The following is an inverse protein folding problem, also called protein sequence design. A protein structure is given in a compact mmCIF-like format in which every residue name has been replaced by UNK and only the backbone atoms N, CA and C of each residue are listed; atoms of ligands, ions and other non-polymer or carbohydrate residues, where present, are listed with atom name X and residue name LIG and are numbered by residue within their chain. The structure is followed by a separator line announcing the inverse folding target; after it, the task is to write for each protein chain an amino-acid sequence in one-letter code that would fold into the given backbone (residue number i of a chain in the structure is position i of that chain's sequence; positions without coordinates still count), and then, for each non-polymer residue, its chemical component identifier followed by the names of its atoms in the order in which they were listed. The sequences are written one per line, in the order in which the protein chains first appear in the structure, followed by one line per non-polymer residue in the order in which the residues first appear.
data_IF_995723031875
#
_entry.id   IF_995723031875
#
_cell.length_a   1.000
_cell.length_b   1.000
_cell.length_c   1.000
_cell.angle_alpha   90.00
_cell.angle_beta   90.00
_cell.angle_gamma   90.00
#
_symmetry.space_group_name_H-M   'P 1'
#
loop_
_entity.id
_entity.type
_entity.pdbx_description
1 polymer ?
#
# COMPACT_ATOMS: atom_id res chain seq x y z
N UNK A 1 13.44 15.75 -15.84
CA UNK A 1 13.61 14.30 -15.87
C UNK A 1 12.43 14.17 -16.57
N UNK A 2 12.42 13.15 -17.32
CA UNK A 2 11.47 11.73 -17.95
C UNK A 2 11.52 10.57 -16.79
N UNK A 3 10.55 10.81 -16.50
CA UNK A 3 10.13 9.69 -15.32
C UNK A 3 9.35 8.82 -15.28
N UNK A 4 9.06 7.08 -15.72
CA UNK A 4 8.59 6.15 -15.89
C UNK A 4 7.86 5.72 -14.28
N UNK A 5 6.56 5.32 -13.93
CA UNK A 5 6.29 5.35 -13.04
C UNK A 5 5.28 3.96 -13.42
N UNK A 6 5.23 2.73 -12.55
CA UNK A 6 3.94 1.87 -12.86
C UNK A 6 4.14 1.43 -11.33
N UNK A 7 2.64 1.30 -11.51
CA UNK A 7 1.76 0.63 -10.25
C UNK A 7 0.80 -0.63 -10.42
N UNK A 8 0.26 -1.53 -9.42
CA UNK A 8 -1.08 -2.08 -9.81
C UNK A 8 -1.79 -0.76 -9.13
N UNK A 9 -3.40 -1.49 -8.74
CA UNK A 9 -4.41 -0.81 -8.10
C UNK A 9 -4.18 -0.86 -6.86
N UNK A 10 -5.21 -0.41 -5.95
CA UNK A 10 -5.40 -0.78 -4.87
C UNK A 10 -4.40 0.45 -4.11
N UNK A 11 -3.33 0.25 -2.82
CA UNK A 11 -2.36 0.76 -1.73
C UNK A 11 -1.71 1.31 -2.96
N UNK A 12 -1.15 0.55 -4.12
CA UNK A 12 0.08 0.47 -4.79
C UNK A 12 -0.42 2.14 -5.62
N UNK A 13 -1.81 2.11 -6.35
CA UNK A 13 -1.86 3.77 -7.11
C UNK A 13 -2.00 4.87 -6.66
N UNK A 14 -3.01 4.36 -4.98
CA UNK A 14 -2.90 4.84 -3.62
C UNK A 14 -1.57 6.42 -3.38
N UNK A 15 -0.52 5.49 -3.28
CA UNK A 15 1.21 6.05 -3.12
C UNK A 15 1.43 6.39 -4.02
N UNK A 16 1.13 6.13 -5.47
CA UNK A 16 2.28 5.83 -6.53
C UNK A 16 1.53 7.86 -7.31
N UNK A 17 0.20 8.11 -7.43
CA UNK A 17 -0.91 9.26 -7.90
C UNK A 17 -0.39 10.44 -6.86
N UNK A 18 -0.03 10.64 -6.02
CA UNK A 18 0.81 12.20 -5.25
C UNK A 18 2.09 11.97 -5.59
N UNK A 19 2.65 11.26 -5.32
CA UNK A 19 3.96 11.12 -6.23
C UNK A 19 4.49 11.93 -7.59
N UNK A 20 3.40 11.17 -8.56
CA UNK A 20 3.02 11.48 -9.58
C UNK A 20 3.06 12.95 -9.99
N UNK A 21 1.86 13.77 -9.50
CA UNK A 21 1.34 14.94 -8.55
C UNK A 21 2.82 15.86 -8.72
N UNK A 22 3.44 15.53 -7.62
CA UNK A 22 4.75 16.34 -6.73
C UNK A 22 6.18 16.37 -8.23
N UNK A 23 6.14 15.20 -9.07
CA UNK A 23 6.33 14.85 -9.82
C UNK A 23 6.25 16.22 -11.01
N UNK A 24 5.46 16.41 -11.24
CA UNK A 24 4.87 17.10 -12.23
C UNK A 24 4.53 18.62 -12.29
N UNK A 25 4.29 18.71 -10.96
CA UNK A 25 4.35 20.15 -10.43
C UNK A 25 5.93 20.73 -10.11
N UNK A 26 6.95 19.85 -10.10
CA UNK A 26 8.23 20.37 -10.09
C UNK A 26 8.97 20.48 -11.23
N UNK A 27 7.95 20.26 -12.64
CA UNK A 27 8.30 19.95 -13.81
C UNK A 27 8.93 19.20 -15.00
N UNK A 28 8.77 17.71 -13.83
CA UNK A 28 9.32 16.87 -14.60
C UNK A 28 8.36 15.80 -15.43
N UNK A 29 8.73 15.59 -16.46
CA UNK A 29 7.73 14.96 -17.36
C UNK A 29 7.67 13.19 -16.81
N UNK A 30 6.35 12.97 -16.68
CA UNK A 30 5.73 11.47 -16.03
C UNK A 30 5.14 10.63 -16.84
N UNK A 31 5.66 9.65 -17.35
CA UNK A 31 4.56 8.39 -18.18
C UNK A 31 4.32 7.30 -16.89
N UNK A 32 2.48 7.28 -16.61
CA UNK A 32 2.47 6.14 -15.81
C UNK A 32 1.97 4.84 -16.84
N UNK A 33 2.72 3.97 -16.59
CA UNK A 33 2.25 2.01 -16.85
C UNK A 33 1.17 1.73 -15.83
N UNK A 34 -0.42 1.97 -16.15
CA UNK A 34 -1.14 1.48 -14.85
C UNK A 34 -1.75 0.18 -14.91
N UNK A 35 -1.15 -0.95 -13.93
CA UNK A 35 -1.70 -2.24 -14.47
C UNK A 35 -3.06 -2.62 -13.36
N UNK A 36 -3.56 -3.31 -14.22
CA UNK A 36 -4.91 -3.97 -14.20
C UNK A 36 -5.84 -2.74 -13.43
N UNK A 37 -6.28 -2.72 -12.22
CA UNK A 37 -7.49 -1.66 -11.87
C UNK A 37 -6.82 -0.36 -11.63
N UNK A 38 -5.37 -0.26 -11.59
CA UNK A 38 -4.85 1.07 -11.52
C UNK A 38 -5.18 1.97 -12.54
N UNK A 39 -5.65 1.58 -13.60
CA UNK A 39 -5.78 1.92 -15.29
C UNK A 39 -7.13 3.10 -14.88
N UNK A 40 -8.12 2.46 -14.13
CA UNK A 40 -9.77 3.05 -13.76
C UNK A 40 -9.63 4.05 -12.73
N UNK A 41 -8.78 3.88 -12.11
CA UNK A 41 -8.35 4.76 -10.71
C UNK A 41 -7.56 6.17 -11.63
N UNK A 42 -6.51 6.14 -12.13
CA UNK A 42 -6.26 7.10 -13.12
C UNK A 42 -6.80 7.39 -13.76
N UNK A 43 -7.72 6.90 -14.38
CA UNK A 43 -9.04 7.62 -15.49
C UNK A 43 -9.66 8.36 -14.68
N UNK A 44 -10.20 7.89 -13.77
CA UNK A 44 -10.92 8.73 -12.94
C UNK A 44 -10.61 10.43 -12.29
N UNK A 45 -9.31 9.86 -11.96
CA UNK A 45 -8.19 10.90 -11.47
C UNK A 45 -7.77 11.95 -12.65
N UNK A 46 -8.20 11.65 -13.55
CA UNK A 46 -8.00 12.80 -14.97
C UNK A 46 -6.44 12.41 -15.17
N UNK A 47 -5.89 11.36 -14.57
CA UNK A 47 -4.08 11.23 -14.96
C UNK A 47 -3.74 10.45 -16.13
N UNK A 48 -3.06 11.20 -16.70
CA UNK A 48 -2.30 10.33 -18.10
C UNK A 48 -1.70 8.98 -18.14
N UNK A 49 -2.10 8.21 -18.78
CA UNK A 49 -1.38 7.04 -18.30
C UNK A 49 -2.05 6.16 -19.80
N UNK A 50 -1.19 4.77 -19.66
CA UNK A 50 -0.57 3.99 -20.74
C UNK A 50 -1.14 2.50 -20.11
N UNK A 51 -1.29 1.54 -20.72
CA UNK A 51 -2.05 0.13 -20.28
C UNK A 51 -0.76 -1.05 -20.82
N UNK A 52 -0.72 -2.25 -20.51
CA UNK A 52 -0.06 -3.05 -20.97
C UNK A 52 -0.17 -3.76 -22.44
N UNK A 53 -1.95 -3.10 -22.55
CA UNK A 53 -1.91 -3.50 -23.79
C UNK A 53 -1.95 -2.52 -24.84
N UNK A 54 -0.91 -1.39 -24.60
CA UNK A 54 -0.57 -0.16 -25.55
C UNK A 54 0.71 -0.88 -26.02
N UNK A 55 1.34 -1.77 -25.36
CA UNK A 55 2.35 -2.39 -25.68
C UNK A 55 2.85 -3.85 -26.41
N UNK A 56 1.58 -4.21 -26.13
CA UNK A 56 1.33 -5.70 -26.65
C UNK A 56 0.89 -6.02 -27.72
N UNK A 57 1.47 -6.47 -28.41
CA UNK A 57 0.85 -7.21 -30.01
C UNK A 57 0.09 -8.69 -29.84
N UNK A 58 -1.35 -8.27 -29.84
CA UNK A 58 -3.12 -9.34 -29.70
C UNK A 58 -2.85 -10.03 -31.06
N UNK A 59 -2.15 -9.43 -32.19
CA UNK A 59 -2.00 -10.65 -33.60
C UNK A 59 -1.36 -11.72 -33.08
N UNK A 60 -0.49 -11.34 -32.07
CA UNK A 60 0.75 -13.19 -31.96
C UNK A 60 -0.48 -13.86 -31.51
N UNK A 61 -0.47 -15.11 -31.89
CA UNK A 61 -1.46 -16.38 -31.61
C UNK A 61 -0.91 -16.69 -30.00
N UNK A 62 0.83 -17.08 -29.86
CA UNK A 62 0.97 -17.39 -28.70
C UNK A 62 0.46 -16.70 -27.13
N UNK A 63 0.81 -15.24 -27.51
CA UNK A 63 -0.04 -14.17 -26.87
C UNK A 63 -1.05 -14.15 -26.54
N UNK A 64 -2.08 -14.14 -27.49
CA UNK A 64 -3.50 -15.05 -27.52
C UNK A 64 -4.15 -15.74 -26.73
N UNK A 65 -3.58 -17.00 -27.15
CA UNK A 65 -3.86 -18.37 -27.25
C UNK A 65 -3.32 -18.72 -25.11
N UNK A 66 -2.40 -18.29 -24.84
CA UNK A 66 -1.74 -17.99 -23.07
C UNK A 66 -2.92 -17.11 -22.13
N UNK A 67 -3.14 -16.07 -23.18
CA UNK A 67 -3.80 -14.55 -22.50
C UNK A 67 -5.46 -15.17 -22.22
N UNK A 68 -6.01 -15.82 -23.40
CA UNK A 68 -7.00 -16.23 -23.31
C UNK A 68 -6.95 -17.09 -22.27
N UNK A 69 -6.38 -18.64 -22.01
CA UNK A 69 -6.30 -19.12 -21.23
C UNK A 69 -6.58 -18.76 -20.02
N UNK A 70 -5.48 -18.01 -19.50
CA UNK A 70 -5.55 -17.00 -18.06
C UNK A 70 -6.55 -16.56 -17.65
N UNK A 71 -7.40 -15.31 -18.93
CA UNK A 71 -8.09 -14.66 -18.24
C UNK A 71 -9.68 -15.54 -18.26
N UNK A 72 -9.64 -16.55 -18.83
CA UNK A 72 -11.12 -17.42 -18.39
C UNK A 72 -10.65 -17.32 -16.56
N UNK A 73 -9.59 -17.98 -16.00
CA UNK A 73 -9.59 -17.94 -14.18
C UNK A 73 -9.33 -16.55 -13.94
N UNK A 74 -9.19 -15.56 -14.99
CA UNK A 74 -8.02 -14.03 -13.77
C UNK A 74 -8.85 -12.86 -13.87
N UNK A 75 -9.71 -12.95 -14.98
CA UNK A 75 -10.31 -12.15 -15.25
C UNK A 75 -11.65 -12.01 -14.45
N UNK A 76 -11.74 -10.75 -14.09
CA UNK A 76 -12.85 -10.20 -12.98
C UNK A 76 -13.92 -9.13 -13.57
N UNK A 77 -15.15 -9.34 -14.18
CA UNK A 77 -15.68 -8.48 -14.48
C UNK A 77 -16.43 -7.05 -13.71
N UNK A 78 -16.65 -6.05 -14.14
CA UNK A 78 -16.78 -4.87 -13.31
C UNK A 78 -16.10 -3.95 -12.72
N UNK A 79 -15.00 -4.66 -12.85
CA UNK A 79 -14.11 -3.45 -12.03
C UNK A 79 -13.04 -2.42 -12.46
N UNK A 80 -13.86 -2.17 -14.39
CA UNK A 80 -13.01 -1.16 -15.11
C UNK A 80 -12.00 -2.12 -15.47
N UNK A 81 -11.39 -2.76 -15.71
CA UNK A 81 -10.55 -3.68 -16.92
C UNK A 81 -11.05 -4.51 -17.84
N UNK A 82 -10.81 -3.62 -18.89
CA UNK A 82 -11.47 -4.68 -20.06
C UNK A 82 -10.83 -6.06 -20.31
N UNK A 83 -11.63 -6.91 -21.28
CA UNK A 83 -11.27 -8.44 -20.69
C UNK A 83 -9.80 -8.50 -21.86
N UNK A 84 -9.82 -8.02 -22.35
CA UNK A 84 -8.59 -7.76 -23.77
C UNK A 84 -7.18 -6.94 -23.22
N UNK A 85 -7.38 -6.49 -21.88
CA UNK A 85 -5.98 -5.69 -21.17
C UNK A 85 -5.82 -7.09 -20.29
N UNK A 86 -6.97 -7.70 -19.53
CA UNK A 86 -6.43 -8.91 -19.31
C UNK A 86 -5.83 -10.20 -19.76
N UNK A 87 -6.47 -10.38 -20.82
CA UNK A 87 -5.31 -10.82 -21.83
C UNK A 87 -4.11 -10.82 -22.65
N UNK A 88 -3.75 -9.41 -22.92
CA UNK A 88 -2.29 -8.73 -22.87
C UNK A 88 -1.51 -9.22 -21.90
N UNK A 89 -2.11 -8.41 -20.76
CA UNK A 89 -1.54 -8.71 -19.70
C UNK A 89 -0.39 -10.11 -19.16
N UNK A 90 -1.62 -11.30 -18.93
CA UNK A 90 -1.71 -12.77 -18.80
C UNK A 90 -0.82 -12.89 -19.71
N UNK A 91 -1.05 -12.79 -21.05
CA UNK A 91 -0.76 -13.17 -22.12
C UNK A 91 0.95 -12.93 -22.47
N UNK A 92 1.28 -11.98 -22.57
CA UNK A 92 2.68 -11.73 -22.17
C UNK A 92 3.48 -12.25 -21.32
N UNK A 93 3.13 -12.27 -20.06
CA UNK A 93 3.66 -12.43 -18.91
C UNK A 93 4.20 -13.97 -18.73
N UNK A 94 2.81 -14.82 -19.52
CA UNK A 94 3.39 -16.45 -19.47
C UNK A 94 3.66 -16.58 -20.34
N UNK A 95 4.08 -15.94 -22.02
CA UNK A 95 4.77 -16.41 -23.14
C UNK A 95 6.31 -16.21 -22.64
N UNK A 96 6.89 -14.80 -22.22
CA UNK A 96 7.97 -14.72 -21.86
C UNK A 96 8.53 -16.20 -20.62
N UNK A 97 7.34 -16.34 -19.15
CA UNK A 97 8.23 -17.48 -19.04
C UNK A 97 7.91 -18.82 -19.56
N UNK A 98 7.28 -19.32 -20.88
CA UNK A 98 7.46 -20.44 -21.76
C UNK A 98 9.07 -20.10 -22.41
N UNK A 99 9.00 -19.04 -22.44
CA UNK A 99 10.51 -18.81 -23.87
C UNK A 99 11.28 -19.23 -22.62
N UNK A 100 11.52 -18.46 -21.36
CA UNK A 100 12.84 -18.27 -20.52
C UNK A 100 13.04 -19.67 -20.35
N UNK A 101 11.64 -20.90 -20.05
CA UNK A 101 11.99 -22.31 -19.05
C UNK A 101 11.42 -23.53 -19.87
N UNK A 102 10.82 -23.29 -20.99
CA UNK A 102 9.80 -23.97 -21.91
C UNK A 102 8.33 -24.49 -21.07
N UNK A 103 7.59 -24.56 -22.05
CA UNK A 103 5.78 -24.72 -21.42
C UNK A 103 5.87 -25.57 -20.46
N UNK A 104 6.52 -26.90 -20.06
CA UNK A 104 5.76 -27.87 -19.60
C UNK A 104 6.48 -27.12 -18.22
N UNK A 105 8.15 -26.68 -18.11
CA UNK A 105 8.55 -26.29 -16.42
C UNK A 105 7.36 -24.91 -15.93
N UNK A 106 7.37 -24.14 -17.40
CA UNK A 106 6.39 -22.84 -16.89
C UNK A 106 4.66 -23.39 -16.40
N UNK A 107 4.16 -24.33 -17.00
CA UNK A 107 2.81 -24.40 -16.87
C UNK A 107 3.38 -24.73 -14.83
N UNK A 108 4.67 -25.67 -14.82
CA UNK A 108 4.52 -26.28 -13.17
C UNK A 108 4.65 -25.23 -12.15
N UNK A 109 5.74 -24.03 -12.66
CA UNK A 109 5.81 -22.87 -11.83
C UNK A 109 4.50 -21.98 -11.82
N UNK A 110 4.01 -22.29 -12.38
CA UNK A 110 2.27 -21.32 -12.63
C UNK A 110 1.59 -22.23 -11.43
N UNK A 111 1.41 -23.62 -12.13
CA UNK A 111 0.55 -24.12 -10.72
C UNK A 111 1.29 -24.15 -9.16
N UNK A 112 2.18 -24.12 -9.13
CA UNK A 112 2.76 -24.10 -7.88
C UNK A 112 2.76 -22.38 -7.28
N UNK A 113 2.90 -21.37 -8.16
CA UNK A 113 2.87 -20.32 -7.42
C UNK A 113 2.34 -19.37 -7.90
N UNK A 114 1.31 -19.70 -8.73
CA UNK A 114 -0.02 -18.82 -9.72
C UNK A 114 1.11 -17.59 -10.49
N UNK A 115 0.06 -16.54 -10.13
CA UNK A 115 0.46 -15.58 -10.98
C UNK A 115 1.78 -14.84 -10.38
N UNK A 116 1.99 -15.32 -9.52
CA UNK A 116 3.73 -14.84 -8.68
C UNK A 116 4.72 -15.44 -9.68
N UNK A 117 4.39 -16.42 -10.57
CA UNK A 117 5.82 -17.06 -11.30
C UNK A 117 6.19 -16.01 -12.43
N UNK A 118 5.02 -15.32 -12.48
CA UNK A 118 5.48 -14.34 -13.61
C UNK A 118 6.82 -13.44 -13.40
N UNK A 119 7.32 -12.48 -14.21
CA UNK A 119 8.49 -11.60 -14.18
C UNK A 119 9.13 -11.13 -15.74
N UNK A 120 7.81 -10.62 -16.84
CA UNK A 120 8.13 -10.21 -17.42
C UNK A 120 9.00 -9.30 -17.82
N UNK A 121 10.43 -9.47 -17.43
CA UNK A 121 11.57 -8.52 -17.55
C UNK A 121 11.64 -8.41 -18.80
N UNK A 122 12.22 -9.11 -19.68
CA UNK A 122 12.06 -9.02 -21.41
C UNK A 122 11.44 -7.31 -22.00
N UNK A 123 9.80 -8.03 -21.60
CA UNK A 123 8.74 -7.02 -22.32
C UNK A 123 8.63 -5.71 -21.32
N UNK A 124 9.01 -5.67 -20.26
CA UNK A 124 9.41 -4.08 -19.43
C UNK A 124 10.67 -3.76 -20.15
N UNK A 125 11.76 -4.07 -20.41
CA UNK A 125 12.87 -3.49 -21.03
C UNK A 125 12.41 -3.27 -22.17
N UNK A 126 11.76 -3.95 -23.07
CA UNK A 126 11.47 -3.27 -24.52
C UNK A 126 10.58 -1.75 -24.31
N UNK A 127 9.55 -1.79 -23.02
CA UNK A 127 8.71 -0.52 -22.62
C UNK A 127 9.86 0.84 -22.23
N UNK A 128 11.21 -0.01 -21.46
CA UNK A 128 11.59 1.32 -20.93
C UNK A 128 12.50 1.65 -22.07
N UNK A 129 12.91 0.49 -23.01
CA UNK A 129 13.94 1.62 -24.09
C UNK A 129 13.14 1.88 -25.07
N UNK A 130 11.98 2.10 -25.20
CA UNK A 130 11.08 2.75 -26.08
C UNK A 130 10.49 4.06 -25.70
N UNK A 131 10.17 4.34 -23.98
CA UNK A 131 9.69 5.00 -23.39
C UNK A 131 11.21 6.05 -23.39
N UNK A 132 12.60 5.51 -23.47
CA UNK A 132 14.12 6.17 -22.34
C UNK A 132 13.76 7.03 -21.70
N UNK A 133 13.42 6.57 -20.30
CA UNK A 133 13.14 7.32 -19.23
C UNK A 133 14.59 7.42 -18.26
N UNK A 134 14.56 8.94 -17.68
CA UNK A 134 15.81 9.23 -17.11
C UNK A 134 15.57 8.10 -15.91
N UNK A 135 15.15 7.58 -15.30
CA UNK A 135 14.06 7.02 -13.56
C UNK A 135 13.50 6.32 -13.99
N UNK A 136 13.15 5.32 -12.92
CA UNK A 136 11.95 4.32 -13.12
C UNK A 136 11.17 4.36 -11.29
N UNK A 137 10.06 4.65 -11.12
CA UNK A 137 9.93 4.53 -9.84
C UNK A 137 8.59 3.37 -10.26
N UNK A 138 8.75 2.24 -9.17
CA UNK A 138 7.87 1.26 -8.79
C UNK A 138 6.87 0.76 -7.75
N UNK A 139 6.18 0.69 -7.20
CA UNK A 139 5.88 -0.40 -5.74
C UNK A 139 6.32 -1.54 -5.76
N UNK A 140 6.53 -2.27 -4.68
CA UNK A 140 6.43 -3.52 -4.15
C UNK A 140 5.91 -4.84 -4.94
N UNK A 141 5.18 -4.64 -5.68
CA UNK A 141 4.49 -5.96 -6.22
C UNK A 141 5.02 -6.97 -6.78
N UNK A 142 5.45 -7.73 -6.53
CA UNK A 142 5.50 -9.23 -7.88
C UNK A 142 5.17 -8.57 -9.18
N UNK A 143 5.80 -9.76 -10.22
CA UNK A 143 5.19 -9.63 -11.50
C UNK A 143 6.08 -8.16 -12.17
N UNK A 144 5.06 -7.62 -12.59
CA UNK A 144 5.48 -6.10 -13.70
C UNK A 144 6.01 -5.18 -13.09
N UNK A 145 5.98 -5.20 -11.85
CA UNK A 145 5.98 -3.82 -11.07
C UNK A 145 8.09 -4.05 -10.72
N UNK A 146 7.86 -5.23 -9.98
CA UNK A 146 9.50 -6.07 -9.73
C UNK A 146 9.90 -6.41 -11.08
N UNK A 147 9.31 -6.74 -12.15
CA UNK A 147 10.30 -7.21 -13.58
C UNK A 147 10.67 -5.18 -14.55
N UNK A 148 9.72 -4.38 -13.86
CA UNK A 148 10.12 -3.04 -14.46
C UNK A 148 11.67 -2.63 -13.83
N UNK A 149 11.33 -3.21 -12.15
CA UNK A 149 12.88 -2.35 -11.33
C UNK A 149 13.80 -3.33 -12.37
N UNK A 150 13.94 -4.43 -12.33
CA UNK A 150 14.81 -5.63 -12.75
C UNK A 150 15.29 -5.16 -14.27
N UNK A 151 14.30 -4.51 -14.89
CA UNK A 151 14.96 -4.19 -16.41
C UNK A 151 15.39 -2.77 -15.94
N UNK A 152 15.13 -1.79 -15.62
CA UNK A 152 15.75 -0.76 -15.36
C UNK A 152 17.11 -1.13 -14.66
N UNK A 153 17.21 -1.74 -13.48
CA UNK A 153 18.58 -2.58 -13.13
C UNK A 153 19.96 -3.20 -14.12
N UNK A 154 18.87 -3.45 -15.52
CA UNK A 154 19.68 -4.25 -16.84
C UNK A 154 20.06 -3.26 -17.52
N UNK A 155 19.48 -2.21 -17.76
CA UNK A 155 19.61 -0.91 -18.74
C UNK A 155 20.44 -0.15 -17.91
N UNK A 156 20.62 -0.16 -16.80
CA UNK A 156 21.64 0.90 -16.00
C UNK A 156 20.68 2.18 -15.81
N UNK A 157 19.04 2.10 -15.69
CA UNK A 157 18.60 3.37 -15.29
C UNK A 157 18.33 3.40 -13.90
N UNK A 158 18.79 4.77 -13.80
CA UNK A 158 18.13 4.92 -11.75
C UNK A 158 16.90 4.25 -11.69
N UNK A 159 16.59 3.77 -10.49
CA UNK A 159 15.26 3.33 -10.03
C UNK A 159 15.00 3.50 -9.18
N UNK A 160 13.58 3.77 -8.26
CA UNK A 160 13.01 4.06 -6.63
C UNK A 160 12.05 2.86 -6.57
N UNK A 161 12.62 2.10 -5.65
CA UNK A 161 11.50 0.76 -5.07
C UNK A 161 10.51 1.50 -3.76
N UNK A 162 9.48 1.83 -4.40
CA UNK A 162 8.47 2.49 -2.73
C UNK A 162 7.86 1.39 -2.14
N UNK A 163 8.16 1.25 -1.34
CA UNK A 163 8.33 -0.30 -0.44
C UNK A 163 6.77 -0.42 0.78
N UNK A 164 5.87 -1.14 0.18
CA UNK A 164 4.42 -1.04 1.09
C UNK A 164 5.02 -0.75 2.59
N UNK A 165 3.53 -0.81 3.18
CA UNK A 165 4.10 -0.46 4.98
C UNK A 165 4.99 -1.62 5.16
N UNK A 166 4.76 -2.72 5.46
CA UNK A 166 5.06 -3.66 6.40
C UNK A 166 6.21 -4.51 5.17
N UNK A 167 6.83 -4.63 4.04
CA UNK A 167 7.55 -4.98 3.20
C UNK A 167 8.11 -6.61 3.34
N UNK A 168 7.07 -7.22 4.13
CA UNK A 168 7.51 -8.60 5.13
C UNK A 168 7.23 -9.76 3.72
N UNK A 169 6.27 -9.58 2.93
CA UNK A 169 6.27 -10.86 2.13
C UNK A 169 7.50 -10.79 0.60
N UNK A 170 7.98 -9.15 0.76
CA UNK A 170 8.88 -8.68 -0.68
C UNK A 170 10.42 -8.55 -0.12
N UNK A 171 10.62 -8.79 1.21
CA UNK A 171 11.93 -8.91 2.17
C UNK A 171 12.68 -9.93 1.15
N UNK A 172 12.62 -11.16 0.79
CA UNK A 172 13.37 -12.31 -0.08
C UNK A 172 13.74 -11.46 -0.97
N UNK A 173 13.15 -10.93 -1.89
CA UNK A 173 13.63 -10.08 -3.06
C UNK A 173 14.27 -8.82 -2.80
N UNK A 174 13.71 -7.93 -1.91
CA UNK A 174 14.15 -6.29 -1.64
C UNK A 174 15.44 -6.81 -1.12
N UNK A 175 16.09 -7.11 -0.31
CA UNK A 175 17.39 -7.63 0.11
C UNK A 175 18.46 -7.31 -1.01
N UNK A 176 18.08 -7.66 -3.03
CA UNK A 176 18.79 -7.48 -3.78
C UNK A 176 18.80 -6.46 -4.12
N UNK A 177 20.10 -6.39 -5.01
CA UNK A 177 20.06 -4.64 -5.90
C UNK A 177 19.58 -4.26 -6.89
N UNK A 178 19.07 -5.73 -7.40
CA UNK A 178 18.67 -6.04 -8.97
C UNK A 178 16.55 -5.47 -9.15
N UNK A 179 16.44 -5.10 -7.70
CA UNK A 179 15.03 -4.60 -7.39
C UNK A 179 14.55 -3.15 -7.09
N UNK A 180 15.47 -2.64 -7.74
CA UNK A 180 15.50 -0.87 -7.14
C UNK A 180 16.50 -0.36 -6.72
N UNK A 181 17.21 0.76 -7.29
CA UNK A 181 18.29 0.89 -6.83
C UNK A 181 18.83 1.66 -5.41
N UNK A 182 17.67 2.81 -5.26
CA UNK A 182 17.28 2.68 -4.06
C UNK A 182 15.76 2.05 -3.54
N UNK A 183 15.78 2.20 -2.16
CA UNK A 183 14.10 1.93 -1.48
C UNK A 183 14.08 2.98 -0.75
N UNK A 184 12.65 3.40 -1.03
CA UNK A 184 11.73 4.73 -0.01
C UNK A 184 11.07 3.26 1.20
N UNK A 185 11.24 3.68 2.20
CA UNK A 185 10.41 3.15 3.08
C UNK A 185 9.85 3.96 4.36
N UNK A 186 8.70 3.41 4.64
CA UNK A 186 7.88 3.83 6.03
C UNK A 186 7.65 3.80 7.17
N UNK A 187 8.66 2.87 7.85
CA UNK A 187 8.84 2.44 8.66
C UNK A 187 10.14 2.19 9.55
N UNK A 188 10.82 2.12 10.26
CA UNK A 188 12.10 1.51 10.83
C UNK A 188 12.51 0.43 11.08
N UNK A 189 11.08 -0.61 11.46
CA UNK A 189 11.29 -1.52 11.61
C UNK A 189 11.39 -2.84 9.99
N UNK A 190 11.33 -2.03 9.03
CA UNK A 190 11.19 -2.06 7.87
C UNK A 190 12.51 -2.30 7.18
N UNK A 191 13.44 -0.88 7.40
CA UNK A 191 14.98 -0.69 7.12
C UNK A 191 15.48 -1.55 8.26
N UNK A 192 15.47 -2.52 9.17
CA UNK A 192 16.03 -3.19 9.97
C UNK A 192 16.23 -4.72 9.29
N UNK A 193 14.79 -4.76 8.91
CA UNK A 193 14.87 -5.92 8.47
C UNK A 193 14.91 -6.24 6.74
N UNK A 194 15.53 -5.10 5.90
CA UNK A 194 16.13 -5.50 4.67
C UNK A 194 17.34 -4.78 5.10
N UNK A 195 17.86 -4.36 6.06
CA UNK A 195 19.33 -4.49 5.83
C UNK A 195 19.63 -6.03 6.33
N UNK A 196 18.98 -6.92 7.64
CA UNK A 196 19.33 -8.39 7.87
C UNK A 196 18.65 -8.97 6.50
N UNK A 197 18.09 -8.82 5.46
CA UNK A 197 18.21 -9.72 4.48
C UNK A 197 19.15 -8.93 3.27
N UNK A 198 19.96 -8.51 3.57
CA UNK A 198 21.68 -8.36 2.80
C UNK A 198 21.46 -7.23 1.70
N UNK A 199 20.41 -6.36 2.21
CA UNK A 199 20.24 -4.51 1.86
C UNK A 199 20.90 -3.62 2.24
N UNK A 200 21.71 -2.86 1.37
CA UNK A 200 22.86 -2.01 1.81
C UNK A 200 22.23 -0.87 2.26
N UNK A 201 22.68 -0.75 3.91
CA UNK A 201 21.89 0.59 4.33
C UNK A 201 21.91 2.24 3.78
N UNK A 202 23.02 2.39 2.72
CA UNK A 202 22.68 3.50 2.15
C UNK A 202 21.91 3.39 1.34
N UNK A 203 21.02 2.21 0.48
CA UNK A 203 20.42 2.10 -0.37
C UNK A 203 18.90 2.49 -0.07
N UNK A 204 18.65 2.17 1.54
CA UNK A 204 17.32 2.58 2.09
C UNK A 204 17.34 3.76 2.41
N UNK A 205 16.22 4.42 2.43
CA UNK A 205 15.29 5.67 3.00
C UNK A 205 14.54 5.59 3.17
N UNK A 206 14.74 6.48 5.12
CA UNK A 206 12.90 6.24 5.71
C UNK A 206 12.19 7.83 5.06
N UNK A 207 11.50 7.62 3.98
CA UNK A 207 10.82 8.51 3.22
C UNK A 207 9.14 8.67 4.11
N UNK A 208 8.82 8.06 4.56
CA UNK A 208 7.06 7.42 5.02
C UNK A 208 6.60 7.15 3.46
N UNK A 209 5.06 7.36 3.56
CA UNK A 209 4.53 7.15 2.22
C UNK A 209 3.57 7.84 1.47
N UNK A 210 3.61 8.52 0.31
CA UNK A 210 2.73 9.98 -0.15
C UNK A 210 1.47 9.18 0.08
N UNK A 211 0.98 7.96 0.18
CA UNK A 211 -0.71 7.68 0.37
C UNK A 211 -1.22 8.51 1.13
N UNK A 212 -0.05 8.52 2.59
CA UNK A 212 -0.80 9.38 3.61
C UNK A 212 -0.49 10.90 3.86
N UNK A 213 0.46 11.38 3.28
CA UNK A 213 0.35 13.02 3.01
C UNK A 213 -0.81 13.34 3.20
N UNK A 214 -2.05 13.32 2.93
CA UNK A 214 -3.17 13.63 3.46
C UNK A 214 -3.78 14.00 4.54
N UNK A 215 -2.81 13.16 5.55
CA UNK A 215 -3.09 12.64 6.74
C UNK A 215 -2.45 14.14 7.67
N UNK A 216 -1.61 15.01 6.72
CA UNK A 216 -1.15 15.98 7.53
C UNK A 216 -1.90 17.16 7.18
N UNK A 217 -2.72 17.15 6.85
CA UNK A 217 -3.79 18.48 6.55
C UNK A 217 -4.56 18.75 7.63
N UNK A 218 -3.88 20.15 8.31
CA UNK A 218 -4.55 20.80 9.09
C UNK A 218 -6.05 21.31 9.34
N UNK A 219 -6.50 20.92 8.61
CA UNK A 219 -8.05 20.89 8.98
C UNK A 219 -8.74 19.45 8.83
N UNK A 220 -8.15 18.71 9.17
CA UNK A 220 -8.66 17.44 9.43
C UNK A 220 -9.29 17.45 10.85
N UNK A 221 -8.28 18.09 12.07
CA UNK A 221 -8.72 18.04 13.08
C UNK A 221 -10.33 18.79 13.58
N UNK A 222 -10.39 19.90 12.58
CA UNK A 222 -11.77 20.45 12.40
C UNK A 222 -12.78 19.63 11.85
N UNK A 223 -12.01 19.07 11.30
CA UNK A 223 -13.47 17.99 10.37
C UNK A 223 -13.90 17.09 11.05
N UNK A 224 -12.98 16.48 12.12
CA UNK A 224 -12.86 15.62 13.15
C UNK A 224 -13.59 16.24 14.32
N UNK A 225 -14.18 17.32 14.97
CA UNK A 225 -14.77 18.02 15.39
C UNK A 225 -16.68 18.04 14.86
N UNK A 226 -16.19 18.47 13.42
CA UNK A 226 -17.40 18.50 13.05
C UNK A 226 -18.23 17.29 12.89
N UNK A 227 -17.59 16.16 12.43
CA UNK A 227 -18.26 14.73 12.39
C UNK A 227 -18.33 14.55 14.04
N UNK A 228 -17.86 14.79 14.81
CA UNK A 228 -18.58 14.59 15.98
C UNK A 228 -20.29 15.30 16.45
N UNK A 229 -20.24 16.83 16.38
CA UNK A 229 -20.71 17.47 16.40
C UNK A 229 -22.28 17.17 15.49
N UNK A 230 -21.78 16.70 14.00
CA UNK A 230 -23.10 16.14 13.36
C UNK A 230 -23.83 15.18 14.10
N UNK A 231 -23.38 14.39 14.60
CA UNK A 231 -23.81 13.29 15.34
C UNK A 231 -24.16 13.36 17.10
N UNK A 232 -24.27 14.25 17.73
CA UNK A 232 -24.20 14.56 18.86
C UNK A 232 -23.64 13.98 19.86
N UNK A 233 -21.99 13.79 19.60
CA UNK A 233 -21.81 13.34 20.13
C UNK A 233 -20.68 14.42 20.85
N UNK A 234 -19.96 14.98 21.68
CA UNK A 234 -19.83 15.84 23.29
C UNK A 234 -18.53 15.51 23.26
N UNK A 235 -17.71 17.14 23.13
CA UNK A 235 -16.22 16.96 23.22
C UNK A 235 -15.29 16.23 24.53
N UNK A 236 -16.05 15.89 25.69
CA UNK A 236 -15.94 14.96 26.78
C UNK A 236 -16.26 13.71 26.74
N UNK A 237 -17.28 13.20 25.30
CA UNK A 237 -17.59 11.99 25.74
C UNK A 237 -16.31 10.62 24.92
N UNK A 238 -15.60 9.91 25.10
CA UNK A 238 -15.09 8.72 24.66
C UNK A 238 -15.21 8.64 23.07
N UNK A 239 -14.68 8.12 22.26
CA UNK A 239 -14.89 7.59 20.93
C UNK A 239 -14.10 6.79 20.70
N UNK A 240 -14.48 5.36 20.80
CA UNK A 240 -14.09 4.09 20.36
C UNK A 240 -14.22 3.74 19.13
N UNK A 241 -13.53 3.71 18.06
CA UNK A 241 -13.45 2.97 16.73
C UNK A 241 -12.97 2.19 16.37
N UNK A 242 -13.85 1.14 15.81
CA UNK A 242 -13.48 0.35 15.19
C UNK A 242 -13.39 -0.14 13.31
N UNK A 243 -12.35 -0.18 12.46
CA UNK A 243 -12.45 -0.23 11.06
C UNK A 243 -12.28 -1.51 11.00
N UNK A 244 -13.44 -1.98 10.65
CA UNK A 244 -13.56 -3.89 10.51
C UNK A 244 -13.04 -3.98 8.98
N UNK A 245 -12.27 -5.41 9.08
CA UNK A 245 -11.58 -6.13 8.35
C UNK A 245 -12.00 -7.71 7.86
N UNK A 246 -12.13 -8.35 7.00
CA UNK A 246 -12.19 -9.61 6.62
C UNK A 246 -11.41 -10.43 7.68
N UNK A 247 -11.81 -11.27 8.00
CA UNK A 247 -11.00 -12.66 8.42
C UNK A 247 -11.27 -13.63 8.07
N UNK A 248 -10.81 -14.05 6.90
CA UNK A 248 -11.06 -15.62 6.07
C UNK A 248 -10.86 -17.11 7.11
N UNK A 249 -9.69 -16.44 7.91
CA UNK A 249 -9.85 -18.19 8.65
C UNK A 249 -10.72 -17.83 10.06
N UNK A 250 -11.57 -16.92 10.30
CA UNK A 250 -12.42 -17.46 11.02
C UNK A 250 -13.70 -16.12 10.76
N UNK A 251 -14.26 -16.53 9.89
CA UNK A 251 -15.52 -15.20 9.19
C UNK A 251 -16.11 -14.23 10.67
N UNK A 252 -16.90 -14.97 11.64
CA UNK A 252 -16.98 -14.61 12.84
C UNK A 252 -16.32 -13.36 13.60
N UNK A 253 -14.65 -13.55 13.75
CA UNK A 253 -14.22 -12.88 14.22
C UNK A 253 -14.85 -11.17 14.23
N UNK A 254 -14.47 -11.09 13.11
CA UNK A 254 -15.21 -9.37 13.62
C UNK A 254 -16.34 -8.83 13.91
N UNK A 255 -17.67 -9.83 13.61
CA UNK A 255 -18.87 -10.02 14.45
C UNK A 255 -19.01 -10.09 15.76
N UNK A 256 -18.06 -10.84 16.62
CA UNK A 256 -17.93 -10.62 18.08
C UNK A 256 -16.85 -9.79 18.32
N UNK A 257 -15.68 -9.14 18.03
CA UNK A 257 -15.34 -7.95 18.29
C UNK A 257 -16.11 -6.58 18.21
N UNK A 258 -16.90 -6.86 17.02
CA UNK A 258 -18.25 -5.65 16.97
C UNK A 258 -19.38 -5.78 18.55
N UNK A 259 -19.58 -6.48 18.90
CA UNK A 259 -20.48 -6.93 19.36
C UNK A 259 -19.58 -6.82 21.16
N UNK A 260 -18.60 -7.40 21.35
CA UNK A 260 -17.62 -6.97 22.52
C UNK A 260 -17.42 -5.55 23.02
N UNK A 261 -17.19 -4.77 22.01
CA UNK A 261 -16.93 -3.48 22.65
C UNK A 261 -17.97 -2.60 21.98
N UNK A 262 -19.03 -3.18 21.55
CA UNK A 262 -20.40 -2.35 21.68
C UNK A 262 -21.05 -2.56 22.94
N UNK A 263 -20.87 -3.45 23.71
CA UNK A 263 -21.37 -4.04 25.11
C UNK A 263 -20.07 -2.99 26.46
N UNK A 264 -18.59 -3.34 26.21
CA UNK A 264 -17.87 -2.00 26.89
C UNK A 264 -18.17 -1.22 27.02
N UNK A 265 -18.55 -0.43 25.23
CA UNK A 265 -18.69 1.37 25.38
C UNK A 265 -19.42 1.52 25.77
N UNK A 266 -21.03 0.59 26.12
CA UNK A 266 -22.46 1.00 26.79
C UNK A 266 -21.65 0.94 28.34
N UNK A 267 -21.37 -0.05 28.82
CA UNK A 267 -21.10 -0.21 30.50
C UNK A 267 -20.27 1.18 30.57
N UNK A 268 -19.90 1.71 29.62
CA UNK A 268 -18.74 2.77 29.96
C UNK A 268 -19.11 4.26 29.93
N UNK A 269 -20.41 4.12 29.20
CA UNK A 269 -20.88 5.58 28.66
C UNK A 269 -19.96 6.19 27.48
N UNK A 270 -19.22 5.30 26.85
CA UNK A 270 -18.49 5.45 25.34
C UNK A 270 -18.73 5.05 24.23
N UNK A 271 -18.80 6.43 23.38
CA UNK A 271 -19.53 6.15 22.01
C UNK A 271 -18.43 5.04 21.15
N UNK A 272 -19.45 3.92 20.37
CA UNK A 272 -18.74 2.94 19.94
C UNK A 272 -19.04 3.16 18.21
N UNK A 273 -17.82 3.83 17.50
CA UNK A 273 -18.08 3.57 15.96
C UNK A 273 -17.51 2.71 15.19
N UNK A 274 -18.53 2.09 14.06
CA UNK A 274 -18.09 0.78 13.34
C UNK A 274 -18.15 1.55 12.07
N UNK A 275 -16.93 1.18 11.31
CA UNK A 275 -17.31 0.72 9.43
C UNK A 275 -16.52 -0.02 9.61
N UNK A 276 -17.71 -0.60 8.53
CA UNK A 276 -17.46 -2.26 7.81
C UNK A 276 -16.37 -1.95 6.60
N UNK A 277 -16.04 -3.07 6.58
CA UNK A 277 -15.06 -2.85 5.28
C UNK A 277 -15.87 -3.13 3.71
N UNK A 278 -15.44 -2.48 3.04
CA UNK A 278 -15.83 -1.99 1.30
C UNK A 278 -16.22 -3.56 0.68
N UNK A 279 -15.48 -4.55 1.18
CA UNK A 279 -16.08 -5.83 0.66
C UNK A 279 -17.00 -6.63 2.00
N UNK A 280 -17.44 -6.29 3.12
CA UNK A 280 -18.89 -6.83 3.76
C UNK A 280 -20.29 -6.75 2.06
N UNK A 281 -20.61 -7.76 2.97
CA UNK A 281 -21.61 -8.13 2.27
C UNK A 281 -23.26 -7.05 3.06
N UNK A 282 -24.17 -6.91 2.26
CA UNK A 282 -25.03 -6.42 3.17
C UNK A 282 -25.70 -7.02 4.47
N UNK A 283 -25.44 -8.26 4.62
CA UNK A 283 -25.83 -8.69 5.69
C UNK A 283 -24.74 -8.37 7.15
N UNK A 284 -24.10 -7.97 6.59
CA UNK A 284 -22.90 -7.51 8.12
C UNK A 284 -23.27 -5.69 8.26
N UNK A 285 -24.39 -5.30 7.34
CA UNK A 285 -24.98 -3.76 8.37
C UNK A 285 -26.13 -3.97 8.66
N UNK A 286 -26.63 -5.02 8.68
CA UNK A 286 -27.77 -5.82 9.36
C UNK A 286 -27.31 -5.84 10.77
N UNK A 287 -26.29 -6.22 10.94
CA UNK A 287 -25.66 -6.90 12.46
C UNK A 287 -24.55 -5.41 13.11
N UNK A 288 -25.42 -4.38 12.65
CA UNK A 288 -24.40 -3.07 13.93
C UNK A 288 -25.53 -3.20 15.16
N UNK A 289 -24.64 -3.30 16.11
CA UNK A 289 -25.47 -3.73 17.97
C UNK A 289 -25.89 -2.43 17.89
N UNK A 290 -27.36 -2.25 18.70
CA UNK A 290 -27.75 -1.11 19.02
C UNK A 290 -27.28 0.27 19.65
N UNK A 291 -27.45 1.59 19.45
CA UNK A 291 -26.79 2.20 20.30
C UNK A 291 -25.36 2.63 19.73
N UNK A 292 -24.76 2.05 18.40
CA UNK A 292 -23.50 2.28 18.23
C UNK A 292 -23.55 3.13 16.63
N UNK A 293 -22.42 3.72 16.48
CA UNK A 293 -22.92 4.93 15.26
C UNK A 293 -21.92 4.02 14.10
N UNK A 294 -22.44 3.75 12.72
CA UNK A 294 -21.69 3.29 11.71
C UNK A 294 -21.45 4.69 10.84
N UNK A 295 -19.88 4.48 10.64
CA UNK A 295 -19.57 5.51 9.53
C UNK A 295 -19.53 4.77 8.35
N UNK A 296 -20.29 5.50 7.40
CA UNK A 296 -20.77 5.15 6.06
C UNK A 296 -19.43 5.35 5.18
N UNK A 297 -19.63 4.69 4.07
CA UNK A 297 -18.20 4.50 3.12
C UNK A 297 -17.94 5.54 2.28
N UNK A 298 -18.83 6.74 2.22
CA UNK A 298 -18.91 8.08 1.57
C UNK A 298 -18.57 8.89 2.11
N UNK A 299 -18.20 8.53 3.52
CA UNK A 299 -17.90 9.40 4.41
C UNK A 299 -15.68 9.06 4.33
N UNK A 300 -15.10 10.74 4.78
CA UNK A 300 -13.69 10.80 4.94
C UNK A 300 -13.46 10.35 6.05
N UNK A 301 -12.72 8.42 5.41
CA UNK A 301 -12.10 8.15 6.93
C UNK A 301 -11.54 8.92 7.58
N UNK A 302 -10.43 9.49 7.19
CA UNK A 302 -9.56 10.85 8.10
C UNK A 302 -10.66 11.51 9.25
N UNK A 303 -11.68 12.29 8.92
CA UNK A 303 -12.53 12.67 9.50
C UNK A 303 -13.20 11.97 11.02
N UNK A 304 -13.57 10.30 10.60
CA UNK A 304 -14.12 9.97 11.37
C UNK A 304 -12.64 9.45 12.61
N UNK A 305 -11.45 8.98 11.56
CA UNK A 305 -9.91 8.69 12.78
C UNK A 305 -9.79 9.89 13.37
N UNK A 306 -9.85 11.29 12.68
CA UNK A 306 -9.29 12.21 13.91
C UNK A 306 -10.86 12.89 14.96
N UNK A 307 -12.16 12.21 14.71
CA UNK A 307 -13.14 12.43 15.34
C UNK A 307 -12.88 11.25 16.82
N UNK A 308 -11.92 10.10 16.78
CA UNK A 308 -12.07 8.93 17.93
C UNK A 308 -10.73 9.59 18.92
N UNK A 309 -10.80 8.71 19.70
CA UNK A 309 -10.12 9.20 20.80
C UNK A 309 -9.00 7.47 20.64
N UNK A 310 -9.85 6.69 20.69
CA UNK A 310 -9.24 5.14 20.25
C UNK A 310 -9.30 4.47 19.27
N UNK A 311 -8.54 3.85 18.60
CA UNK A 311 -9.17 2.86 17.76
C UNK A 311 -8.98 1.15 17.73
N UNK A 312 -9.78 0.42 17.13
CA UNK A 312 -9.19 -0.77 17.64
C UNK A 312 -9.23 -1.45 16.30
N UNK A 313 -8.08 -2.52 16.35
CA UNK A 313 -7.48 -3.34 14.70
C UNK A 313 -7.53 -4.42 15.20
N UNK A 314 -7.42 -5.41 13.88
CA UNK A 314 -6.66 -6.42 13.83
C UNK A 314 -5.51 -6.37 13.32
N UNK A 315 -5.26 -6.30 11.96
CA UNK A 315 -4.10 -6.42 10.67
C UNK A 315 -4.70 -5.22 10.01
N UNK A 316 -5.39 -4.06 9.92
CA UNK A 316 -6.00 -3.68 9.44
C UNK A 316 -4.78 -2.24 9.05
N UNK A 317 -4.31 -1.66 7.76
CA UNK A 317 -3.28 -0.68 7.48
C UNK A 317 -4.03 0.57 8.30
N UNK A 318 -5.43 0.99 8.54
CA UNK A 318 -6.43 1.70 9.32
C UNK A 318 -5.50 2.06 10.92
N UNK A 319 -5.32 1.04 10.84
CA UNK A 319 -4.58 1.05 12.30
C UNK A 319 -2.99 2.35 12.90
N UNK A 320 -2.43 1.54 11.44
CA UNK A 320 -1.16 2.52 11.14
C UNK A 320 -1.26 4.31 10.63
N UNK A 321 -2.33 4.38 10.42
CA UNK A 321 -2.84 5.62 10.03
C UNK A 321 -3.19 5.98 11.35
N UNK A 322 -4.05 5.57 12.08
CA UNK A 322 -4.56 5.86 13.61
C UNK A 322 -3.17 7.07 14.42
N UNK A 323 -2.31 5.22 14.14
CA UNK A 323 -0.83 5.91 14.72
C UNK A 323 -0.24 7.34 14.24
N UNK A 324 -0.31 7.59 13.06
CA UNK A 324 0.62 8.62 12.28
C UNK A 324 -0.31 9.74 12.58
N UNK A 325 -1.97 9.94 12.73
CA UNK A 325 -2.71 10.74 13.69
C UNK A 325 -2.72 10.54 14.66
N UNK A 326 -1.92 10.36 15.76
CA UNK A 326 -1.25 10.43 16.54
C UNK A 326 -2.61 10.11 17.75
N UNK A 327 -3.25 9.08 16.87
CA UNK A 327 -4.46 8.62 17.80
C UNK A 327 -3.93 7.17 18.55
N UNK A 328 -4.17 6.39 19.47
CA UNK A 328 -3.99 5.75 20.50
C UNK A 328 -4.71 4.07 19.24
N UNK A 329 -4.02 3.13 20.16
CA UNK A 329 -4.53 1.93 18.97
C UNK A 329 -4.46 1.10 19.93
N UNK A 330 -5.35 0.32 19.95
CA UNK A 330 -5.58 -1.14 20.50
C UNK A 330 -5.55 -2.38 19.78
N UNK A 331 -4.51 -3.34 19.25
CA UNK A 331 -4.15 -3.96 18.17
C UNK A 331 -4.60 -5.90 19.25
N UNK A 332 -5.66 -6.41 18.21
CA UNK A 332 -6.29 -7.48 18.92
C UNK A 332 -5.04 -8.61 17.96
N UNK A 333 -4.56 -9.11 18.58
CA UNK A 333 -3.47 -10.43 18.46
C UNK A 333 -4.17 -11.75 17.87
N UNK A 334 -5.77 -11.47 17.42
CA UNK A 334 -6.26 -12.94 16.96
C UNK A 334 -6.69 -12.83 15.48
N UNK A 335 -5.82 -12.61 14.69
CA UNK A 335 -5.61 -12.38 13.29
C UNK A 335 -5.00 -13.73 13.13
N UNK A 336 -5.37 -14.38 12.17
CA UNK A 336 -4.65 -15.78 11.30
C UNK A 336 -3.25 -15.21 10.79
N UNK A 337 -3.88 -13.41 10.35
CA UNK A 337 -1.91 -12.40 9.53
C UNK A 337 -1.80 -11.83 10.06
N UNK A 338 -1.94 -12.41 11.69
CA UNK A 338 -1.00 -11.18 12.63
C UNK A 338 0.88 -10.92 12.61
N UNK A 339 1.32 -11.73 11.88
CA UNK A 339 2.66 -12.10 11.69
C UNK A 339 2.97 -11.40 10.68
N UNK A 340 2.05 -11.05 9.82
CA UNK A 340 2.07 -10.59 8.09
C UNK A 340 2.52 -8.80 9.09
N UNK A 341 1.67 -8.53 9.94
CA UNK A 341 1.78 -7.16 10.28
C UNK A 341 2.20 -6.46 12.09
N UNK A 342 3.21 -6.05 11.65
CA UNK A 342 4.31 -5.83 12.61
C UNK A 342 3.89 -4.69 13.85
N UNK A 343 3.04 -3.82 13.13
CA UNK A 343 2.86 -2.94 14.61
C UNK A 343 2.20 -2.89 15.83
N UNK A 344 2.09 -2.89 16.90
CA UNK A 344 2.56 -2.88 18.59
C UNK A 344 3.18 -3.44 18.83
N UNK A 345 4.09 -3.37 18.45
CA UNK A 345 5.60 -3.47 18.25
C UNK A 345 6.87 -2.17 18.60
N UNK A 346 6.27 -1.31 19.68
CA UNK A 346 7.06 -0.58 20.05
C UNK A 346 6.69 0.68 18.89
N UNK A 347 5.76 1.24 18.44
CA UNK A 347 5.56 1.99 17.59
C UNK A 347 4.27 2.95 18.47
N UNK A 348 4.10 2.38 19.84
CA UNK A 348 2.96 2.90 20.38
C UNK A 348 1.31 2.86 20.12
N UNK A 349 1.52 1.70 19.61
CA UNK A 349 0.04 0.82 19.82
C UNK A 349 -0.02 -0.31 21.02
N UNK A 350 -0.85 -0.56 22.09
CA UNK A 350 -1.06 -1.57 22.60
C UNK A 350 -1.41 -2.91 22.01
N UNK A 351 -1.29 -3.82 22.15
CA UNK A 351 -1.48 -5.19 21.53
C UNK A 351 -2.02 -6.24 22.66
N UNK A 352 -2.98 -7.05 22.62
CA UNK A 352 -3.63 -7.87 23.71
C UNK A 352 -3.82 -8.80 22.83
N UNK A 353 -3.62 -10.32 23.27
CA UNK A 353 -4.08 -11.62 22.88
C UNK A 353 -5.37 -12.14 22.58
N UNK A 354 -6.09 -11.49 23.83
CA UNK A 354 -7.69 -12.09 23.94
C UNK A 354 -8.59 -10.58 24.22
N UNK A 355 -10.25 -10.71 23.71
CA UNK A 355 -10.82 -10.46 23.95
C UNK A 355 -11.22 -9.83 25.14
N UNK A 356 -10.98 -10.49 26.01
CA UNK A 356 -11.24 -10.80 27.45
C UNK A 356 -10.37 -9.63 28.02
N UNK A 357 -9.11 -9.16 27.54
CA UNK A 357 -8.23 -8.24 27.88
C UNK A 357 -8.40 -6.71 27.60
N UNK A 358 -8.97 -6.60 26.23
CA UNK A 358 -9.34 -5.61 25.68
C UNK A 358 -9.92 -4.55 25.87
N UNK A 359 -10.72 -4.90 27.26
CA UNK A 359 -11.68 -3.54 27.74
C UNK A 359 -10.46 -3.24 28.41
N UNK A 360 -9.91 -3.81 29.42
CA UNK A 360 -8.57 -3.27 30.13
C UNK A 360 -7.49 -2.55 29.54
N UNK A 361 -7.37 -3.27 28.07
CA UNK A 361 -6.43 -2.46 27.13
C UNK A 361 -6.80 -1.20 26.61
N UNK A 362 -8.29 -1.08 26.20
CA UNK A 362 -8.76 -0.03 26.16
C UNK A 362 -8.41 1.47 27.26
N UNK A 363 -9.07 0.88 28.57
CA UNK A 363 -8.74 1.83 29.67
C UNK A 363 -7.11 2.52 29.92
N UNK A 364 -6.13 1.56 29.85
CA UNK A 364 -4.93 1.97 29.72
C UNK A 364 -4.67 3.10 28.61
N UNK A 365 -5.25 2.59 27.51
CA UNK A 365 -4.67 3.63 26.58
C UNK A 365 -5.74 5.16 26.92
N UNK A 366 -6.96 4.92 27.37
CA UNK A 366 -7.35 5.89 27.24
C UNK A 366 -7.28 7.04 28.70
N UNK A 367 -6.85 6.60 29.80
CA UNK A 367 -6.55 6.84 31.07
C UNK A 367 -5.26 7.43 31.01
N UNK A 368 -4.36 8.53 31.68
CA UNK A 368 -3.40 9.46 31.72
C UNK A 368 -2.24 8.67 32.71
N UNK A 369 -2.66 7.58 32.37
CA UNK A 369 -1.58 6.54 33.35
C UNK A 369 -0.19 5.99 32.35
N UNK A 370 0.50 4.94 33.06
CA UNK A 370 2.06 5.21 32.43
C UNK A 370 1.80 4.41 31.32
N UNK A 371 1.05 3.42 30.51
CA UNK A 371 0.80 2.69 29.52
C UNK A 371 0.46 3.87 28.57
N UNK A 372 -0.59 5.24 28.72
CA UNK A 372 -0.57 5.65 27.72
C UNK A 372 0.11 6.62 27.71
N UNK A 373 0.72 7.43 28.11
CA UNK A 373 2.26 8.56 28.56
C UNK A 373 3.30 7.47 27.71
N UNK A 374 3.38 6.10 27.92
CA UNK A 374 4.84 5.40 27.15
C UNK A 374 4.51 5.13 25.01
N UNK A 375 2.85 4.76 24.69
CA UNK A 375 2.51 4.47 24.00
C UNK A 375 2.57 5.90 22.77
N UNK A 376 2.72 7.26 23.69
CA UNK A 376 2.22 8.49 23.50
C UNK A 376 3.84 8.84 22.70
N UNK A 377 4.51 8.55 23.98
CA UNK A 377 6.02 8.12 23.72
C UNK A 377 6.86 8.04 22.27
N UNK A 378 5.99 6.32 22.26
CA UNK A 378 6.85 5.99 21.36
C UNK A 378 6.12 6.06 19.97
N UNK A 379 4.56 6.81 19.67
CA UNK A 379 4.29 7.37 18.61
C UNK A 379 4.43 8.49 18.15
N UNK A 380 5.62 9.62 19.18
CA UNK A 380 6.05 10.37 19.19
C UNK A 380 7.31 10.41 18.14
N UNK A 381 7.52 9.30 18.01
CA UNK A 381 8.71 8.77 16.99
C UNK A 381 8.56 8.28 15.56
N UNK A 382 7.56 8.15 15.28
CA UNK A 382 7.14 7.57 14.24
C UNK A 382 7.37 8.56 13.42
N UNK A 383 7.59 8.27 11.99
CA UNK A 383 7.34 9.53 10.69
C UNK A 383 6.39 9.68 10.60
N UNK A 384 6.28 11.51 10.46
CA UNK A 384 4.74 12.48 10.22
C UNK A 384 4.11 12.19 9.06
N UNK A 385 3.28 11.93 9.05
CA UNK A 385 2.45 12.13 7.38
C UNK A 385 2.90 13.70 7.21
N UNK A 386 2.76 13.54 5.58
CA UNK A 386 2.94 14.84 4.96
C UNK A 386 4.82 15.03 4.20
N UNK A 387 4.78 15.28 3.00
CA UNK A 387 5.53 15.83 2.45
C UNK A 387 6.81 14.33 2.05
N UNK A 388 6.24 12.94 2.14
CA UNK A 388 6.80 11.71 1.59
C UNK A 388 6.69 11.90 0.19
N UNK A 389 5.96 12.53 -0.46
CA UNK A 389 5.68 12.69 -1.84
C UNK A 389 7.40 13.67 -2.42
N UNK A 390 7.48 14.48 -1.60
CA UNK A 390 8.76 15.57 -1.65
C UNK A 390 9.95 15.11 -1.55
N UNK A 391 10.36 14.64 -0.42
CA UNK A 391 11.54 13.61 0.21
C UNK A 391 11.49 12.71 -1.28
N UNK A 392 10.63 11.89 -1.64
CA UNK A 392 11.00 10.80 -2.53
C UNK A 392 11.24 11.67 -3.91
N UNK A 393 10.75 12.73 -4.36
CA UNK A 393 11.10 13.49 -5.56
C UNK A 393 12.51 13.84 -5.15
N UNK A 394 12.86 14.33 -4.21
CA UNK A 394 14.68 14.73 -3.98
C UNK A 394 15.11 13.52 -3.97
N UNK A 395 14.85 12.60 -3.46
CA UNK A 395 15.69 10.94 -3.49
C UNK A 395 15.81 10.93 -4.18
N UNK A 396 14.72 10.76 -5.68
CA UNK A 396 14.91 10.59 -7.27
C UNK A 396 15.31 11.46 -7.79
N UNK A 397 15.69 12.64 -7.94
CA UNK A 397 16.20 13.75 -8.33
C UNK A 397 17.90 13.51 -7.77
N UNK A 398 18.36 12.97 -6.82
CA UNK A 398 19.67 12.95 -5.83
C UNK A 398 20.03 11.37 -6.78
N UNK A 399 19.40 10.58 -6.93
CA UNK A 399 19.78 9.17 -7.83
C UNK A 399 20.00 9.24 -8.85
N UNK A 400 19.49 9.83 -9.82
CA UNK A 400 20.02 10.61 -11.48
C UNK A 400 20.78 11.16 -11.53
N UNK A 401 21.52 12.41 -10.78
CA UNK A 401 22.32 13.48 -11.14
C UNK A 401 23.63 12.93 -11.16
N UNK A 402 24.14 12.00 -10.60
CA UNK A 402 25.67 11.44 -10.49
C UNK A 402 25.81 10.94 -11.82
N UNK A 403 24.90 10.03 -12.70
CA UNK A 403 24.80 8.92 -13.41
C UNK A 403 25.07 10.64 -14.58
N UNK A 404 24.31 10.62 -14.89
CA UNK A 404 24.08 12.09 -15.84
C UNK A 404 25.45 12.70 -16.08
N UNK A 405 26.33 13.29 -14.78
CA UNK A 405 27.99 13.64 -14.88
C UNK A 405 28.62 12.47 -15.71
N UNK A 406 28.97 11.24 -15.19
CA UNK A 406 29.55 10.03 -15.87
C UNK A 406 29.49 9.81 -17.44
N UNK A 407 28.02 9.84 -17.65
CA UNK A 407 27.74 9.72 -19.40
C UNK A 407 28.65 10.95 -19.85
N UNK A 408 28.22 12.13 -19.45
CA UNK A 408 28.57 13.47 -20.15
C UNK A 408 30.20 13.28 -20.73
N UNK A 409 31.16 12.86 -18.90
CA UNK A 409 32.52 12.98 -19.30
C UNK A 409 33.15 11.57 -19.98
N UNK A 410 32.01 10.56 -20.50
CA UNK A 410 32.67 9.43 -21.51
C UNK A 410 32.01 9.83 -22.42
N UNK A 411 31.32 11.28 -23.06
CA UNK A 411 31.14 11.60 -24.10
C UNK A 411 32.14 12.78 -24.57
N UNK A 412 32.99 12.95 -23.91
CA UNK A 412 33.66 14.08 -24.00
C UNK A 412 35.11 13.60 -24.22
N UNK A 413 35.42 12.31 -23.16
CA UNK A 413 36.56 11.61 -23.86
C UNK A 413 36.75 10.82 -24.91
N UNK A 414 35.51 10.89 -26.19
CA UNK A 414 35.85 10.01 -27.82
C UNK A 414 35.81 11.06 -28.43
N UNK A 415 35.88 12.27 -28.20
CA UNK A 415 36.05 13.14 -29.53
C UNK A 415 37.47 13.89 -29.65
#
# INVERSE_FOLDING_TARGET
MKVFLTCYGGAHIAAVLPLFRTLMQRGHECELLALTTAGEVARREGIPHRRPIDFVDLSDPDVRRLGEELARRHHTEGKGLLREESVAYLGVSFLELVEDVGEGLARRRYEKSGLNAFSPVRFMSRILQRVAPDAVVATTSPRMEKAALRAAFRLDIPSLCMVELFGLLEEPWLGRPDNGHVLAVSRHDVVRRLIAAGRDETDIHLTGSPMFDPLAEPELADSGRAWRRARGIGDHEKVVFWAEQPEPADPDLPRRVRYHFAAVCRERGWRFVVRLHPSSTDHAAESIPEGCIQSLPQEALAHVMHACDVGVTLTSTVGWELLLCDKPVLVLRLSAFQDAVTYGEGDGALAVDSLSDAAAGLLELLEDGAVAREMKRLRALLPRPGGASDRISDLLETTVQPRRYSLELNRTSFR
#
